data_IF_713439630856
#
_entry.id   IF_713439630856
#
_cell.length_a   1.000
_cell.length_b   1.000
_cell.length_c   1.000
_cell.angle_alpha   90.00
_cell.angle_beta   90.00
_cell.angle_gamma   90.00
#
_symmetry.space_group_name_H-M   'P 1'
#
loop_
_entity.id
_entity.type
_entity.pdbx_description
1 polymer ?
#
# COMPACT_ATOMS: atom_id res chain seq x y z
N UNK A 1 -59.70 -10.47 -26.71
CA UNK A 1 -59.71 -9.97 -27.51
C UNK A 1 -57.90 -8.86 -27.39
N UNK A 2 -57.36 -8.36 -28.40
CA UNK A 2 -56.26 -7.93 -28.20
C UNK A 2 -56.12 -6.11 -28.10
N UNK A 3 -55.10 -5.93 -27.14
CA UNK A 3 -54.59 -4.49 -28.07
C UNK A 3 -53.09 -4.30 -27.46
N UNK A 4 -52.32 -4.75 -28.23
CA UNK A 4 -51.02 -4.06 -28.27
C UNK A 4 -50.94 -1.93 -28.38
N UNK A 5 -49.96 -1.48 -27.29
CA UNK A 5 -50.14 -0.88 -27.69
C UNK A 5 -48.16 -0.36 -27.06
N UNK A 6 -47.70 -0.37 -28.74
CA UNK A 6 -46.18 0.02 -28.10
C UNK A 6 -45.81 1.25 -28.36
N UNK A 7 -44.79 1.69 -26.87
CA UNK A 7 -43.89 3.35 -27.61
C UNK A 7 -42.75 3.06 -27.26
N UNK A 8 -42.11 3.21 -28.78
CA UNK A 8 -41.08 3.50 -28.96
C UNK A 8 -40.14 4.67 -27.79
N UNK A 9 -39.46 4.32 -27.34
CA UNK A 9 -38.49 5.77 -26.75
C UNK A 9 -37.25 5.61 -27.06
N UNK A 10 -36.74 6.28 -28.63
CA UNK A 10 -35.28 6.74 -28.99
C UNK A 10 -34.58 7.63 -27.70
N UNK A 11 -34.22 7.72 -26.85
CA UNK A 11 -33.71 8.16 -25.74
C UNK A 11 -31.63 8.70 -26.86
N UNK A 12 -31.28 8.98 -27.12
CA UNK A 12 -30.19 9.76 -27.47
C UNK A 12 -29.12 9.84 -26.20
N UNK A 13 -28.18 9.42 -25.81
CA UNK A 13 -27.82 9.49 -24.59
C UNK A 13 -26.62 10.14 -25.28
N UNK A 14 -26.27 11.57 -24.22
CA UNK A 14 -25.14 12.75 -24.55
C UNK A 14 -23.99 12.43 -24.42
N UNK A 15 -23.49 12.61 -24.92
CA UNK A 15 -21.55 12.56 -24.73
C UNK A 15 -21.64 13.12 -23.54
N UNK A 16 -20.66 12.40 -23.30
CA UNK A 16 -19.43 12.93 -21.80
C UNK A 16 -18.87 13.67 -21.79
N UNK A 17 -18.81 15.38 -21.59
CA UNK A 17 -18.03 16.56 -21.17
C UNK A 17 -16.90 15.94 -20.86
N UNK A 18 -15.83 16.02 -21.16
CA UNK A 18 -14.78 15.54 -20.39
C UNK A 18 -14.28 16.28 -19.49
N UNK A 19 -14.00 16.60 -18.17
CA UNK A 19 -13.96 17.38 -17.09
C UNK A 19 -12.09 17.67 -17.09
N UNK A 20 -11.59 19.20 -17.10
CA UNK A 20 -10.95 19.41 -16.86
C UNK A 20 -9.71 18.89 -15.29
N UNK A 21 -10.58 18.39 -14.42
CA UNK A 21 -9.57 18.40 -13.61
C UNK A 21 -8.69 17.45 -13.10
N UNK A 22 -8.64 15.78 -13.81
CA UNK A 22 -7.92 14.84 -13.83
C UNK A 22 -6.41 15.59 -14.36
N UNK A 23 -5.50 16.68 -14.84
CA UNK A 23 -4.37 17.27 -15.26
C UNK A 23 -3.95 17.91 -14.49
N UNK A 24 -4.67 18.71 -13.80
CA UNK A 24 -4.39 19.46 -12.90
C UNK A 24 -4.03 18.80 -11.01
N UNK A 25 -4.91 17.91 -11.18
CA UNK A 25 -4.52 17.22 -9.75
C UNK A 25 -3.64 16.35 -10.09
N UNK A 26 -3.22 15.57 -10.92
CA UNK A 26 -1.53 15.20 -10.95
C UNK A 26 -0.37 15.59 -10.89
N UNK A 27 -0.69 17.01 -11.67
CA UNK A 27 0.66 18.21 -11.82
C UNK A 27 0.81 18.94 -10.06
N UNK A 28 -0.40 18.81 -8.82
CA UNK A 28 -0.47 19.15 -7.89
C UNK A 28 -0.03 18.14 -6.81
N UNK A 29 -0.23 16.65 -6.77
CA UNK A 29 0.43 16.26 -6.30
C UNK A 29 1.95 15.57 -6.62
N UNK A 30 2.43 15.90 -7.81
CA UNK A 30 4.22 15.83 -7.86
C UNK A 30 4.68 16.96 -7.17
N UNK A 31 3.51 18.24 -7.00
CA UNK A 31 4.08 19.30 -6.37
C UNK A 31 4.34 19.02 -5.03
N UNK A 32 3.61 18.99 -4.30
CA UNK A 32 3.24 18.30 -3.19
C UNK A 32 4.63 17.33 -2.54
N UNK A 33 4.80 16.53 -3.25
CA UNK A 33 5.95 15.85 -3.36
C UNK A 33 6.97 16.44 -3.26
N UNK A 34 7.24 17.53 -4.00
CA UNK A 34 8.66 18.13 -4.49
C UNK A 34 8.88 18.75 -3.22
N UNK A 35 8.26 19.24 -2.03
CA UNK A 35 8.37 19.60 -0.79
C UNK A 35 9.21 18.98 0.18
N UNK A 36 9.31 17.82 -0.10
CA UNK A 36 10.43 16.88 0.79
C UNK A 36 11.10 16.66 0.21
N UNK A 37 12.30 17.20 1.19
CA UNK A 37 14.25 17.48 0.96
C UNK A 37 14.54 16.38 1.93
N UNK A 38 15.51 15.60 1.10
CA UNK A 38 16.24 14.73 1.66
C UNK A 38 17.41 15.29 2.58
N UNK A 39 17.31 16.05 4.06
CA UNK A 39 18.16 15.99 4.81
C UNK A 39 19.75 15.96 4.75
N UNK A 40 20.77 16.69 3.67
CA UNK A 40 21.94 16.35 3.65
C UNK A 40 22.90 17.69 3.66
N UNK A 41 24.04 17.92 4.30
CA UNK A 41 24.73 19.07 3.51
C UNK A 41 25.13 19.45 1.97
N UNK A 42 25.22 20.51 1.23
CA UNK A 42 24.72 20.52 -0.02
C UNK A 42 26.13 19.96 -0.84
N UNK A 43 26.44 18.51 -0.81
CA UNK A 43 27.31 18.34 -2.03
C UNK A 43 26.27 17.36 -3.35
N UNK A 44 26.57 18.41 -4.32
CA UNK A 44 26.11 17.78 -5.75
C UNK A 44 24.99 17.57 -6.14
N UNK A 45 23.70 18.07 -6.56
CA UNK A 45 22.44 18.33 -6.98
C UNK A 45 22.34 16.64 -7.71
N UNK A 46 21.69 16.07 -7.20
CA UNK A 46 21.15 14.68 -7.79
C UNK A 46 19.52 14.98 -8.18
N UNK A 47 19.63 15.51 -9.38
CA UNK A 47 18.34 15.70 -10.02
C UNK A 47 17.80 14.64 -10.73
N UNK A 48 17.09 14.28 -9.93
CA UNK A 48 16.00 12.88 -9.93
C UNK A 48 15.00 13.12 -11.08
N UNK A 49 16.01 13.71 -12.17
CA UNK A 49 15.15 13.87 -13.60
C UNK A 49 15.61 12.88 -14.87
N UNK A 50 14.72 11.37 -14.67
CA UNK A 50 15.22 10.81 -15.58
C UNK A 50 14.06 10.70 -17.22
N UNK A 51 14.39 11.93 -17.27
CA UNK A 51 13.98 11.96 -18.65
C UNK A 51 14.65 11.10 -19.35
N UNK A 52 14.23 9.94 -20.19
CA UNK A 52 14.70 9.79 -21.50
C UNK A 52 15.84 10.03 -22.28
N UNK A 53 16.89 9.81 -22.33
CA UNK A 53 18.08 9.94 -23.10
C UNK A 53 19.06 9.37 -22.68
N UNK A 54 19.56 7.70 -22.54
CA UNK A 54 20.36 7.24 -22.55
C UNK A 54 20.26 5.97 -23.33
N UNK A 55 19.92 6.15 -24.29
CA UNK A 55 19.42 4.56 -25.43
C UNK A 55 20.23 4.32 -26.50
N UNK A 56 21.22 5.23 -27.24
CA UNK A 56 21.89 6.07 -27.90
C UNK A 56 23.54 5.39 -28.17
N UNK A 57 24.29 5.11 -27.44
CA UNK A 57 25.62 5.14 -27.78
C UNK A 57 26.19 3.27 -27.03
N UNK A 58 25.62 2.01 -26.69
CA UNK A 58 26.50 1.08 -26.87
C UNK A 58 25.70 0.04 -27.32
N UNK A 59 26.06 -0.13 -28.32
CA UNK A 59 25.91 -1.44 -29.58
C UNK A 59 27.51 -1.18 -30.12
N UNK A 60 28.33 -1.92 -29.65
CA UNK A 60 29.24 -3.06 -29.95
C UNK A 60 30.39 -3.28 -29.24
N UNK A 61 30.14 -4.18 -28.21
CA UNK A 61 31.15 -5.34 -28.05
C UNK A 61 30.41 -6.70 -27.04
N UNK A 62 30.81 -7.79 -27.80
CA UNK A 62 30.11 -9.19 -27.73
C UNK A 62 30.39 -9.89 -26.49
N UNK A 63 29.88 -10.48 -25.87
CA UNK A 63 30.52 -11.33 -24.78
C UNK A 63 29.95 -10.92 -23.26
N UNK A 64 29.42 -11.52 -22.27
CA UNK A 64 29.35 -12.01 -20.84
C UNK A 64 29.17 -11.03 -20.45
N UNK A 65 28.45 -10.00 -20.13
CA UNK A 65 28.40 -8.72 -18.88
C UNK A 65 26.64 -8.81 -18.52
N UNK A 66 25.55 -9.28 -19.27
CA UNK A 66 24.61 -8.96 -19.03
C UNK A 66 23.91 -9.41 -17.68
N UNK A 67 24.70 -10.70 -16.78
CA UNK A 67 24.63 -10.91 -15.55
C UNK A 67 24.65 -9.71 -14.43
N UNK A 68 26.12 -9.23 -14.61
CA UNK A 68 26.73 -8.67 -13.65
C UNK A 68 26.29 -7.32 -13.41
N UNK A 69 25.61 -6.17 -14.82
CA UNK A 69 24.83 -5.31 -14.81
C UNK A 69 23.39 -5.11 -14.21
N UNK A 70 22.48 -6.32 -14.86
CA UNK A 70 21.43 -6.39 -13.94
C UNK A 70 21.69 -6.54 -12.58
N UNK A 71 22.38 -7.29 -11.74
CA UNK A 71 22.86 -7.45 -10.68
C UNK A 71 22.85 -6.24 -9.45
N UNK A 72 23.63 -5.40 -10.19
CA UNK A 72 23.98 -4.39 -9.79
C UNK A 72 23.43 -3.02 -9.76
N UNK A 73 22.42 -3.07 -10.65
CA UNK A 73 21.40 -1.90 -10.82
C UNK A 73 20.41 -2.70 -9.71
N UNK A 74 19.70 -3.92 -9.96
CA UNK A 74 18.89 -4.23 -8.87
C UNK A 74 19.68 -4.40 -7.41
N UNK A 75 20.52 -4.48 -7.25
CA UNK A 75 21.02 -3.92 -5.74
C UNK A 75 20.99 -2.46 -5.64
N UNK A 76 21.89 -1.63 -6.66
CA UNK A 76 21.92 -0.07 -6.40
C UNK A 76 20.09 0.63 -6.33
N UNK A 77 19.40 -0.33 -6.94
CA UNK A 77 17.55 0.11 -6.78
C UNK A 77 17.11 0.19 -5.55
N UNK A 78 17.54 -0.70 -4.41
CA UNK A 78 17.39 -1.35 -3.44
C UNK A 78 17.74 -1.24 -2.40
N UNK A 79 18.75 -0.17 -2.48
CA UNK A 79 19.78 0.99 -1.50
C UNK A 79 18.97 2.08 -1.43
N UNK A 80 18.38 2.36 -3.02
CA UNK A 80 17.73 3.65 -2.93
C UNK A 80 16.47 4.05 -2.06
N UNK A 81 15.93 2.71 -2.24
CA UNK A 81 14.59 2.57 -1.73
C UNK A 81 14.29 2.12 -0.29
N UNK A 82 15.27 1.73 0.29
CA UNK A 82 15.95 1.34 1.78
C UNK A 82 16.62 3.13 2.22
N UNK A 83 16.79 4.06 1.63
CA UNK A 83 16.87 5.37 1.97
C UNK A 83 16.01 6.08 1.78
N UNK A 84 14.79 5.98 1.41
CA UNK A 84 13.95 6.64 1.10
C UNK A 84 13.37 8.13 1.74
N UNK A 85 13.08 7.32 3.46
CA UNK A 85 12.44 7.43 4.57
C UNK A 85 13.79 7.80 5.49
N UNK A 86 14.98 7.87 5.87
CA UNK A 86 16.12 7.76 6.43
C UNK A 86 16.56 9.41 6.96
N UNK A 87 16.11 10.13 6.16
CA UNK A 87 16.57 12.03 6.25
C UNK A 87 15.57 12.37 5.86
N UNK A 88 14.29 11.93 6.30
CA UNK A 88 13.35 12.58 5.30
C UNK A 88 13.10 14.42 6.25
N UNK A 89 13.14 15.06 5.87
CA UNK A 89 12.32 16.33 6.05
C UNK A 89 11.22 16.87 6.15
N UNK A 90 9.89 16.26 6.83
CA UNK A 90 8.49 16.35 6.67
C UNK A 90 8.08 17.74 6.72
N UNK A 91 7.15 18.52 6.15
CA UNK A 91 6.85 19.11 6.16
C UNK A 91 6.18 19.46 7.59
N UNK A 92 5.77 20.93 8.49
CA UNK A 92 5.00 21.11 9.41
C UNK A 92 3.95 20.73 9.54
N UNK A 93 3.04 20.49 8.17
CA UNK A 93 1.65 19.99 8.16
C UNK A 93 2.05 19.03 7.34
N UNK A 94 0.32 18.05 7.23
CA UNK A 94 0.48 17.13 6.63
C UNK A 94 -0.11 17.26 5.31
N UNK A 95 0.99 17.30 3.53
CA UNK A 95 1.41 17.51 2.89
C UNK A 95 -0.32 17.91 1.63
N UNK A 96 -0.86 16.53 2.26
CA UNK A 96 -2.14 16.33 0.86
C UNK A 96 -3.48 16.64 1.65
N UNK A 97 -4.25 16.84 0.59
CA UNK A 97 -5.40 17.08 0.79
C UNK A 97 -6.77 16.06 0.31
N UNK A 98 -7.90 16.86 0.43
CA UNK A 98 -8.95 15.74 0.64
C UNK A 98 -9.10 15.28 -0.75
N UNK A 99 -8.92 16.36 -1.73
CA UNK A 99 -8.64 15.63 -3.41
C UNK A 99 -7.46 14.58 -3.55
N UNK A 100 -6.89 14.87 -3.00
CA UNK A 100 -5.72 13.47 -3.27
C UNK A 100 -6.00 11.93 -2.49
N UNK A 101 -7.11 12.07 -1.99
CA UNK A 101 -7.97 10.92 -1.54
C UNK A 101 -9.03 10.66 -1.66
N UNK A 102 -9.52 10.89 -3.19
CA UNK A 102 -10.41 11.18 -4.02
C UNK A 102 -10.39 9.60 -5.15
N UNK A 103 -11.02 9.11 -5.48
CA UNK A 103 -11.11 7.96 -6.51
C UNK A 103 -11.74 8.01 -7.51
N UNK A 104 -11.59 7.43 -8.67
CA UNK A 104 -12.25 7.44 -9.44
C UNK A 104 -13.83 7.14 -9.80
N UNK A 105 -13.70 5.93 -9.39
CA UNK A 105 -14.81 5.55 -8.50
C UNK A 105 -15.50 5.11 -7.66
N UNK A 106 -16.58 6.57 -6.54
CA UNK A 106 -16.69 7.01 -5.53
C UNK A 106 -17.86 6.13 -5.03
N UNK A 107 -18.61 4.98 -5.52
CA UNK A 107 -19.44 4.32 -5.38
C UNK A 107 -19.05 3.41 -4.05
N UNK A 108 -20.10 3.03 -2.67
CA UNK A 108 -19.72 2.37 -2.38
C UNK A 108 -18.75 0.75 -2.06
N UNK A 109 -17.52 0.95 -1.16
CA UNK A 109 -16.78 -0.64 -1.19
C UNK A 109 -17.90 -2.09 -1.57
N UNK A 110 -19.01 -1.45 -0.70
CA UNK A 110 -19.83 -2.78 -0.26
C UNK A 110 -20.37 -3.24 -1.54
N UNK A 111 -20.63 -2.71 -2.75
CA UNK A 111 -20.98 -3.22 -3.78
C UNK A 111 -20.02 -3.54 -4.59
N UNK A 112 -18.58 -2.77 -4.49
CA UNK A 112 -16.88 -3.54 -5.05
C UNK A 112 -16.82 -4.70 -4.58
N UNK A 113 -17.09 -4.92 -3.18
CA UNK A 113 -16.74 -6.09 -2.70
C UNK A 113 -17.59 -6.83 -2.23
N UNK A 114 -18.95 -6.71 -2.73
CA UNK A 114 -19.96 -8.25 -2.78
C UNK A 114 -20.03 -8.90 -3.09
N UNK A 115 -18.96 -9.77 -4.13
CA UNK A 115 -18.93 -10.98 -4.49
C UNK A 115 -17.35 -11.21 -4.10
N UNK A 116 -16.88 -12.30 -3.77
CA UNK A 116 -15.73 -12.91 -3.16
C UNK A 116 -14.87 -13.14 -4.37
N UNK A 117 -13.47 -12.54 -4.09
CA UNK A 117 -12.53 -12.73 -5.14
C UNK A 117 -11.52 -13.71 -4.74
N UNK A 118 -11.57 -14.84 -4.69
CA UNK A 118 -10.45 -15.61 -4.84
C UNK A 118 -8.83 -15.63 -5.43
N UNK A 119 -8.60 -14.47 -5.37
CA UNK A 119 -7.01 -14.04 -6.22
C UNK A 119 -6.36 -13.71 -5.27
N UNK A 120 -4.80 -14.21 -5.51
CA UNK A 120 -3.98 -13.33 -4.63
C UNK A 120 -3.32 -12.55 -4.89
N UNK A 121 -3.74 -10.98 -5.46
CA UNK A 121 -3.47 -9.79 -6.05
C UNK A 121 -1.95 -10.13 -6.53
N UNK A 122 -1.11 -10.55 -6.35
CA UNK A 122 0.42 -10.34 -6.51
C UNK A 122 0.45 -11.71 -7.43
N UNK A 123 1.60 -11.58 -7.64
CA UNK A 123 1.97 -12.89 -8.37
C UNK A 123 3.12 -13.97 -7.29
N UNK A 124 3.62 -14.82 -7.62
CA UNK A 124 3.68 -16.13 -7.11
C UNK A 124 5.85 -15.75 -6.41
N UNK A 125 6.39 -14.84 -7.30
CA UNK A 125 7.91 -14.25 -6.77
C UNK A 125 7.57 -13.34 -5.78
N UNK A 126 6.47 -12.48 -5.94
CA UNK A 126 6.11 -11.33 -4.65
C UNK A 126 5.47 -12.07 -2.97
N UNK A 127 4.30 -13.07 -3.60
CA UNK A 127 4.41 -13.80 -2.51
C UNK A 127 5.10 -14.57 -1.12
N UNK A 128 6.19 -14.94 -1.89
CA UNK A 128 7.30 -15.82 -1.85
C UNK A 128 8.14 -14.49 -1.09
N UNK A 129 8.47 -13.55 -1.74
CA UNK A 129 8.98 -12.43 -1.11
C UNK A 129 8.97 -11.94 0.43
N UNK A 130 7.52 -11.19 0.28
CA UNK A 130 6.67 -10.91 1.68
C UNK A 130 6.65 -12.26 2.70
N UNK A 131 6.18 -12.93 2.13
CA UNK A 131 6.45 -14.54 3.21
C UNK A 131 7.79 -14.37 3.85
N UNK A 132 8.60 -14.51 2.86
CA UNK A 132 10.04 -14.82 3.67
C UNK A 132 10.78 -13.32 4.98
N UNK A 133 9.62 -12.03 4.36
CA UNK A 133 10.23 -11.23 5.10
C UNK A 133 9.48 -10.74 6.39
N UNK A 134 7.77 -11.92 6.42
CA UNK A 134 7.41 -11.54 7.54
C UNK A 134 7.89 -13.09 8.33
N UNK A 135 8.44 -13.95 7.91
CA UNK A 135 9.37 -15.08 9.08
C UNK A 135 10.34 -14.45 9.07
N UNK A 136 10.99 -13.30 8.70
CA UNK A 136 12.30 -12.45 9.61
C UNK A 136 11.67 -11.66 10.81
N UNK A 137 10.19 -10.74 10.16
CA UNK A 137 10.00 -9.75 11.32
C UNK A 137 8.33 -10.39 12.41
N UNK A 138 8.37 -11.14 12.33
CA UNK A 138 6.94 -11.63 13.45
C UNK A 138 7.63 -12.33 14.31
N UNK A 139 6.63 -12.15 15.06
CA UNK A 139 7.60 -13.00 16.32
C UNK A 139 7.18 -15.04 16.32
N UNK A 140 8.04 -15.70 16.97
CA UNK A 140 8.13 -16.98 16.78
C UNK A 140 6.40 -17.41 16.79
N UNK A 141 6.18 -18.60 15.76
CA UNK A 141 5.05 -19.02 16.36
C UNK A 141 4.51 -19.89 17.68
N UNK A 142 2.91 -19.41 17.59
CA UNK A 142 3.02 -19.72 19.10
C UNK A 142 3.24 -19.16 20.21
N UNK A 143 3.74 -17.68 20.01
CA UNK A 143 4.13 -17.07 21.03
C UNK A 143 3.53 -16.97 22.21
N UNK A 144 3.16 -17.41 23.36
CA UNK A 144 1.68 -16.86 24.44
C UNK A 144 1.77 -15.39 24.31
N UNK A 145 0.61 -15.23 24.08
CA UNK A 145 -0.11 -13.60 24.63
C UNK A 145 0.24 -12.52 23.07
N UNK A 146 0.19 -13.15 22.22
CA UNK A 146 0.76 -12.60 20.45
C UNK A 146 -0.53 -12.56 20.51
N UNK A 147 -0.96 -11.30 19.86
CA UNK A 147 -2.19 -11.62 18.92
C UNK A 147 -1.79 -10.09 17.49
N UNK A 148 -2.22 -10.59 16.28
CA UNK A 148 -1.82 -10.42 15.40
C UNK A 148 -3.57 -9.39 14.91
N UNK A 149 -3.51 -8.14 13.95
CA UNK A 149 -4.47 -7.93 13.13
C UNK A 149 -4.08 -8.04 11.59
N UNK A 150 -4.71 -8.64 11.07
CA UNK A 150 -4.53 -8.95 9.59
C UNK A 150 -5.53 -7.69 8.59
N UNK A 151 -5.70 -6.10 8.81
CA UNK A 151 -6.12 -5.59 8.07
C UNK A 151 -6.37 -5.59 6.56
N UNK A 152 -7.62 -5.38 6.12
CA UNK A 152 -7.91 -5.34 5.04
C UNK A 152 -7.79 -6.57 4.04
N UNK A 153 -8.18 -7.46 5.32
CA UNK A 153 -7.94 -8.90 4.99
C UNK A 153 -8.67 -9.66 3.99
N UNK A 154 -8.31 -10.89 3.49
CA UNK A 154 -9.21 -11.40 2.75
C UNK A 154 -8.93 -13.03 2.95
N UNK A 155 -9.21 -13.86 1.32
CA UNK A 155 -9.06 -15.31 1.75
C UNK A 155 -7.31 -15.93 2.21
N UNK A 156 -6.68 -14.72 1.87
CA UNK A 156 -5.28 -15.12 2.36
C UNK A 156 -4.80 -14.51 2.80
N UNK A 157 -3.51 -14.28 4.28
CA UNK A 157 -2.86 -13.12 4.21
C UNK A 157 -1.74 -13.57 3.90
N UNK A 158 -0.92 -14.29 3.12
CA UNK A 158 0.28 -14.81 3.39
C UNK A 158 1.56 -14.80 3.77
N UNK A 159 1.22 -15.17 4.93
CA UNK A 159 2.08 -15.64 6.25
C UNK A 159 2.77 -16.72 5.86
N UNK A 160 3.75 -17.17 6.76
CA UNK A 160 4.64 -18.32 6.14
C UNK A 160 4.02 -19.14 6.52
N UNK A 161 4.60 -20.38 5.57
CA UNK A 161 3.81 -21.51 5.81
C UNK A 161 3.66 -22.60 7.70
N UNK A 162 2.30 -22.62 7.99
CA UNK A 162 2.88 -22.74 9.53
C UNK A 162 2.50 -22.27 10.26
N UNK A 163 2.55 -21.03 9.85
CA UNK A 163 2.69 -20.26 11.05
C UNK A 163 0.87 -19.72 11.96
N UNK A 164 1.63 -20.20 13.06
CA UNK A 164 0.24 -19.84 14.12
C UNK A 164 0.68 -19.06 15.25
N UNK A 165 -0.65 -18.45 15.85
CA UNK A 165 -0.60 -17.12 16.96
C UNK A 165 -1.82 -18.02 17.36
N UNK A 166 -2.32 -17.84 19.14
CA UNK A 166 -3.42 -17.56 19.67
C UNK A 166 -4.51 -16.68 19.40
N UNK A 167 -4.11 -15.57 18.94
CA UNK A 167 -5.17 -15.06 18.12
C UNK A 167 -4.75 -14.32 17.39
N UNK A 168 -5.24 -14.47 15.71
CA UNK A 168 -5.18 -13.46 14.64
C UNK A 168 -6.56 -13.25 13.78
N UNK A 169 -6.58 -12.15 14.39
CA UNK A 169 -7.84 -11.56 13.58
C UNK A 169 -7.70 -10.91 12.13
N UNK A 170 -8.44 -10.98 11.24
CA UNK A 170 -9.00 -11.13 9.78
C UNK A 170 -10.41 -9.94 9.97
N UNK A 171 -9.43 -8.71 9.50
CA UNK A 171 -10.30 -7.22 9.31
C UNK A 171 -10.26 -7.17 8.08
N UNK A 172 -11.66 -7.63 7.36
CA UNK A 172 -12.04 -7.24 5.37
C UNK A 172 -13.49 -6.33 5.16
N UNK A 173 -13.69 -6.65 3.69
CA UNK A 173 -14.55 -6.90 3.18
C UNK A 173 -15.71 -7.52 2.70
N UNK A 174 -15.13 -8.63 2.65
CA UNK A 174 -16.24 -9.76 1.95
C UNK A 174 -16.10 -11.11 3.46
N UNK A 175 -17.15 -11.41 3.99
CA UNK A 175 -17.16 -12.41 4.72
C UNK A 175 -17.14 -13.70 4.06
N UNK A 176 -17.33 -13.98 3.00
CA UNK A 176 -16.89 -15.50 2.76
C UNK A 176 -15.40 -15.75 2.22
N UNK A 177 -14.62 -14.89 2.00
CA UNK A 177 -13.31 -14.41 1.88
C UNK A 177 -12.37 -14.98 3.16
N UNK A 178 -12.91 -14.18 4.46
CA UNK A 178 -12.43 -14.23 5.90
C UNK A 178 -12.71 -15.65 6.42
N UNK A 179 -14.08 -16.36 5.87
CA UNK A 179 -13.96 -17.42 6.49
C UNK A 179 -13.20 -18.66 6.09
N UNK A 180 -12.48 -18.22 4.80
CA UNK A 180 -11.65 -19.51 4.12
C UNK A 180 -10.59 -18.94 4.61
N UNK A 181 -9.68 -18.43 4.82
CA UNK A 181 -8.76 -18.22 5.29
C UNK A 181 -7.83 -18.70 6.74
N UNK A 182 -7.09 -19.48 6.16
CA UNK A 182 -6.34 -20.69 7.31
C UNK A 182 -5.93 -20.21 8.28
N UNK A 183 -5.09 -19.00 8.38
CA UNK A 183 -4.67 -18.45 9.34
C UNK A 183 -5.02 -17.57 10.37
N UNK A 184 -6.65 -17.53 10.24
CA UNK A 184 -7.15 -16.40 10.73
C UNK A 184 -8.12 -17.28 12.04
N UNK A 185 -7.94 -16.37 13.64
CA UNK A 185 -9.26 -17.06 14.25
C UNK A 185 -9.71 -16.37 14.90
N UNK A 186 -10.57 -15.88 14.24
CA UNK A 186 -11.23 -14.51 14.28
C UNK A 186 -11.78 -13.90 13.09
N UNK A 187 -12.59 -13.25 12.90
CA UNK A 187 -12.45 -12.02 11.57
C UNK A 187 -14.03 -11.20 12.18
N UNK A 188 -13.37 -9.80 11.33
CA UNK A 188 -14.81 -8.99 10.83
C UNK A 188 -14.43 -8.35 10.05
N UNK A 189 -16.48 -8.45 9.15
CA UNK A 189 -16.70 -7.08 7.88
C UNK A 189 -16.36 -5.77 8.42
N UNK A 190 -15.62 -4.72 8.14
CA UNK A 190 -15.59 -3.34 8.37
C UNK A 190 -15.36 -3.01 6.95
N UNK A 191 -15.66 -1.68 6.69
CA UNK A 191 -15.61 -0.80 5.06
C UNK A 191 -14.55 0.61 6.39
N UNK A 192 -13.42 0.10 6.26
CA UNK A 192 -12.59 0.95 7.15
C UNK A 192 -12.49 2.83 6.19
N UNK A 193 -13.55 3.15 5.12
CA UNK A 193 -13.56 4.07 4.09
C UNK A 193 -14.97 4.97 5.24
N UNK A 194 -15.81 4.03 5.55
CA UNK A 194 -16.68 4.66 5.87
C UNK A 194 -16.89 4.84 7.87
N UNK A 195 -16.03 4.08 7.71
CA UNK A 195 -15.95 3.81 9.82
C UNK A 195 -14.57 3.42 9.71
N UNK A 196 -13.66 4.16 9.85
CA UNK A 196 -12.27 3.82 10.14
C UNK A 196 -11.71 3.90 11.79
N UNK A 197 -12.86 3.58 12.60
CA UNK A 197 -12.21 3.56 13.99
C UNK A 197 -12.51 1.97 14.17
N UNK A 198 -11.35 1.44 14.67
CA UNK A 198 -10.51 -0.22 15.01
C UNK A 198 -11.58 0.01 16.26
N UNK A 199 -12.51 -1.22 15.90
CA UNK A 199 -13.43 -2.07 17.21
C UNK A 199 -12.57 -2.66 17.99
N UNK A 200 -11.68 -2.27 18.71
CA UNK A 200 -10.63 -2.64 19.65
C UNK A 200 -10.43 -2.20 20.32
N UNK A 201 -9.88 -2.87 21.68
CA UNK A 201 -9.60 -2.05 22.83
C UNK A 201 -8.06 -1.24 22.68
N UNK A 202 -7.62 -0.74 23.50
CA UNK A 202 -6.14 -0.14 23.25
C UNK A 202 -4.83 -1.21 23.62
N UNK A 203 -4.22 -0.72 22.89
CA UNK A 203 -2.57 -1.97 23.13
C UNK A 203 -3.41 -3.80 22.85
N UNK A 204 -3.17 -3.79 21.92
CA UNK A 204 -4.40 -5.33 21.45
C UNK A 204 -3.56 -6.03 20.90
N UNK A 205 -2.81 -5.80 19.96
CA UNK A 205 -2.18 -6.39 19.02
C UNK A 205 -0.38 -5.96 19.49
N UNK A 206 0.67 -6.94 18.73
CA UNK A 206 1.73 -7.25 18.70
C UNK A 206 1.88 -6.90 17.28
N UNK A 207 1.60 -7.38 16.58
CA UNK A 207 1.58 -7.26 14.93
C UNK A 207 0.49 -6.45 14.14
N UNK A 208 0.56 -5.28 13.19
CA UNK A 208 -0.81 -5.20 12.33
C UNK A 208 0.15 -5.44 10.95
N UNK A 209 -0.61 -6.03 9.91
CA UNK A 209 -0.58 -6.14 8.69
C UNK A 209 -1.39 -5.55 7.95
N UNK A 210 -0.99 -5.16 6.59
CA UNK A 210 -1.92 -4.54 5.11
C UNK A 210 -0.94 -5.01 3.70
N UNK A 211 -1.88 -5.90 3.37
CA UNK A 211 -1.43 -6.76 2.33
C UNK A 211 -2.40 -5.69 0.74
N UNK A 212 -1.24 -5.14 0.27
CA UNK A 212 -1.89 -4.16 -1.29
C UNK A 212 -3.52 -3.78 -0.90
N UNK A 213 -3.43 -3.01 -0.30
CA UNK A 213 -4.43 -2.22 0.51
C UNK A 213 -4.52 -0.80 0.76
N UNK A 214 -3.40 -0.22 1.73
CA UNK A 214 -3.14 0.90 1.98
C UNK A 214 -3.52 2.03 1.02
N UNK A 215 -3.62 1.95 -0.59
CA UNK A 215 -3.84 2.56 -1.84
C UNK A 215 -5.11 3.29 -1.80
N UNK A 216 -5.86 2.01 -0.65
CA UNK A 216 -7.84 2.23 -1.16
C UNK A 216 -8.16 3.23 0.10
N UNK A 217 -6.95 3.16 0.81
CA UNK A 217 -7.94 4.25 2.36
C UNK A 217 -7.99 5.93 1.93
N UNK A 218 -8.98 6.09 1.97
CA UNK A 218 -9.59 7.55 1.71
C UNK A 218 -9.80 8.15 2.95
N UNK A 219 -8.79 7.93 4.31
CA UNK A 219 -9.27 8.66 5.91
C UNK A 219 -7.96 8.20 6.07
N UNK A 220 -6.92 7.92 5.89
CA UNK A 220 -5.49 7.01 6.28
C UNK A 220 -5.01 7.57 7.59
N UNK A 221 -5.16 8.93 7.48
CA UNK A 221 -4.18 9.37 8.93
C UNK A 221 -5.82 9.19 10.63
N UNK A 222 -6.78 8.98 10.02
CA UNK A 222 -7.58 8.35 11.08
C UNK A 222 -7.10 7.17 11.21
N UNK A 223 -6.93 5.90 10.24
CA UNK A 223 -6.97 5.04 10.08
C UNK A 223 -5.63 4.41 11.23
N UNK A 224 -4.48 4.88 10.69
CA UNK A 224 -3.24 4.99 11.15
C UNK A 224 -2.88 5.31 12.98
N UNK A 225 -3.96 6.46 13.26
CA UNK A 225 -3.97 6.89 14.77
C UNK A 225 -4.58 5.58 15.46
N UNK A 226 -5.93 4.95 14.93
CA UNK A 226 -6.16 4.01 15.54
C UNK A 226 -5.38 2.96 15.04
N UNK A 227 -4.35 2.42 14.29
CA UNK A 227 -3.30 1.61 14.48
C UNK A 227 -2.55 1.66 15.47
N UNK A 228 -1.93 3.14 15.41
CA UNK A 228 -1.59 3.23 16.57
C UNK A 228 -1.66 3.17 17.93
N UNK A 229 -3.27 3.48 18.21
CA UNK A 229 -4.02 3.08 19.19
C UNK A 229 -4.09 1.87 19.57
N UNK A 230 -4.58 1.02 18.49
CA UNK A 230 -4.56 -0.57 19.13
C UNK A 230 -3.19 -1.76 19.24
N UNK A 231 -2.30 -1.08 18.90
CA UNK A 231 -0.93 -1.77 18.96
C UNK A 231 -0.86 -1.45 20.13
N UNK A 232 0.44 -2.80 20.87
CA UNK A 232 1.17 -2.69 22.25
C UNK A 232 2.00 -1.81 22.16
N UNK A 233 2.47 -1.27 22.89
CA UNK A 233 4.25 -0.29 23.07
C UNK A 233 4.70 -1.26 22.58
N UNK A 234 6.17 -0.81 21.42
CA UNK A 234 7.00 -1.80 20.88
C UNK A 234 6.12 -2.53 19.26
N UNK A 235 4.87 -2.69 19.66
CA UNK A 235 4.50 -3.89 18.44
C UNK A 235 4.62 -2.61 17.25
N UNK A 236 4.60 -3.70 15.94
CA UNK A 236 4.79 -3.60 14.82
C UNK A 236 3.67 -3.16 13.54
N UNK A 237 3.59 -2.35 12.67
CA UNK A 237 2.80 -2.34 11.90
C UNK A 237 3.32 -2.44 10.29
N UNK A 238 2.81 -2.82 9.75
CA UNK A 238 3.27 -3.38 8.73
C UNK A 238 2.60 -3.07 7.70
N UNK A 239 3.09 -2.20 6.23
CA UNK A 239 2.32 -1.92 4.99
C UNK A 239 3.12 -2.42 3.71
N UNK A 240 2.22 -3.65 3.21
CA UNK A 240 3.03 -4.11 2.10
C UNK A 240 2.51 -3.34 0.84
N UNK A 241 2.67 -2.80 0.00
CA UNK A 241 2.60 -2.62 -1.80
C UNK A 241 3.29 -3.16 -2.55
N UNK A 242 2.55 -2.93 -3.95
CA UNK A 242 3.11 -3.50 -5.36
C UNK A 242 2.67 -2.05 -5.88
N UNK A 243 2.86 -2.49 -7.39
CA UNK A 243 2.02 -1.85 -8.44
C UNK A 243 0.80 -2.07 -8.62
N UNK A 244 0.78 -3.33 -8.40
CA UNK A 244 -0.98 -4.04 -8.54
C UNK A 244 -2.04 -2.96 -7.55
N UNK A 245 -3.07 -2.68 -8.60
CA UNK A 245 -4.44 -2.16 -7.37
C UNK A 245 -5.57 -1.96 -8.51
N UNK A 246 -6.71 -1.44 -7.86
CA UNK A 246 -7.92 -1.71 -8.34
C UNK A 246 -8.15 0.06 -8.73
N UNK A 247 -7.48 0.49 -10.08
CA UNK A 247 -7.06 1.57 -10.31
C UNK A 247 -8.33 2.29 -10.24
N UNK A 248 -9.65 1.84 -10.35
CA UNK A 248 -10.95 2.63 -9.88
C UNK A 248 -11.32 3.37 -8.39
N UNK A 249 -10.77 2.35 -7.92
CA UNK A 249 -10.57 2.48 -5.92
C UNK A 249 -9.41 2.83 -5.41
N UNK A 250 -8.58 2.87 -6.27
CA UNK A 250 -7.49 3.67 -5.69
C UNK A 250 -7.83 4.92 -6.02
N UNK A 251 -6.72 5.75 -4.49
CA UNK A 251 -6.90 6.86 -4.56
C UNK A 251 -5.80 7.76 -5.41
N UNK A 252 -6.58 8.99 -6.04
CA UNK A 252 -6.57 9.82 -7.14
C UNK A 252 -4.28 10.10 -6.76
N UNK A 253 -4.28 10.35 -5.37
CA UNK A 253 -2.45 10.60 -5.44
C UNK A 253 -1.95 9.13 -5.79
N UNK A 254 -2.23 8.01 -5.44
CA UNK A 254 -1.74 6.62 -5.93
C UNK A 254 -1.86 6.48 -7.43
N UNK A 255 -2.94 6.53 -8.00
CA UNK A 255 -2.87 6.72 -9.38
C UNK A 255 -1.86 7.26 -10.42
N UNK A 256 -1.28 9.00 -9.68
CA UNK A 256 -0.93 9.85 -10.37
C UNK A 256 0.81 9.47 -10.04
N UNK A 257 0.97 8.99 -9.67
CA UNK A 257 2.36 9.02 -8.92
C UNK A 257 2.91 7.75 -8.71
N UNK A 258 4.21 7.56 -8.23
CA UNK A 258 4.65 5.94 -8.41
C UNK A 258 5.77 5.38 -7.65
N UNK A 259 6.51 4.65 -7.67
CA UNK A 259 6.75 3.50 -6.46
C UNK A 259 7.94 4.36 -5.43
N UNK A 260 8.45 5.09 -6.02
CA UNK A 260 9.08 5.65 -4.96
C UNK A 260 8.29 7.07 -3.89
N UNK A 261 7.15 7.47 -4.79
CA UNK A 261 6.37 8.43 -3.82
C UNK A 261 5.71 7.61 -3.13
N UNK A 262 5.06 6.29 -3.59
CA UNK A 262 4.41 5.80 -2.69
C UNK A 262 4.50 5.38 -1.21
N UNK A 263 5.77 5.19 -1.23
CA UNK A 263 6.74 4.94 -0.07
C UNK A 263 6.86 6.48 0.94
N UNK A 264 6.54 7.18 -0.08
CA UNK A 264 6.82 8.40 0.90
C UNK A 264 5.63 8.95 1.38
N UNK A 265 4.22 8.68 0.48
CA UNK A 265 3.25 8.86 1.01
C UNK A 265 2.38 8.05 2.31
N UNK A 266 3.43 6.50 2.49
CA UNK A 266 2.78 5.18 3.60
C UNK A 266 3.63 5.94 4.67
N UNK A 267 5.01 6.11 4.05
CA UNK A 267 6.00 6.97 5.76
C UNK A 267 5.59 8.18 5.72
N UNK A 268 4.81 8.98 4.95
CA UNK A 268 3.48 10.29 5.91
C UNK A 268 2.50 9.93 6.88
N UNK A 269 1.88 8.63 6.58
CA UNK A 269 0.62 8.23 6.83
C UNK A 269 1.08 8.13 8.67
N UNK A 270 2.76 6.99 8.88
CA UNK A 270 2.90 7.03 9.99
C UNK A 270 3.47 8.32 10.99
N UNK A 271 3.90 9.28 10.03
CA UNK A 271 4.62 9.87 10.80
C UNK A 271 3.64 11.53 10.97
N UNK A 272 2.49 11.62 10.06
CA UNK A 272 1.78 12.62 10.77
C UNK A 272 -0.10 12.15 11.72
N UNK A 273 0.09 10.81 11.64
CA UNK A 273 -0.83 9.57 12.64
C UNK A 273 -0.34 10.55 14.18
N UNK A 274 1.10 10.14 14.30
CA UNK A 274 1.72 9.98 15.34
C UNK A 274 1.56 8.85 16.01
N UNK A 275 2.60 8.74 17.43
CA UNK A 275 2.97 7.54 17.85
C UNK A 275 3.73 6.29 17.79
N UNK A 276 4.50 7.09 16.39
CA UNK A 276 4.88 5.42 15.91
C UNK A 276 6.77 5.87 16.27
N UNK A 277 7.45 5.55 16.16
CA UNK A 277 8.83 5.22 15.74
C UNK A 277 8.82 5.90 14.06
N UNK A 278 10.00 6.67 13.74
CA UNK A 278 10.38 7.08 12.61
C UNK A 278 10.08 5.91 11.20
N UNK A 279 9.14 5.95 10.09
CA UNK A 279 8.92 4.64 9.54
C UNK A 279 10.21 4.24 8.81
N UNK A 280 10.39 2.83 8.44
CA UNK A 280 11.35 2.32 8.05
C UNK A 280 10.98 1.74 6.20
N UNK A 281 11.29 1.41 5.08
CA UNK A 281 11.26 1.03 3.79
C UNK A 281 11.96 -0.27 3.44
N UNK A 282 11.65 -0.81 2.79
CA UNK A 282 12.37 -1.94 2.25
C UNK A 282 11.59 -2.23 0.87
N UNK A 283 12.88 -2.34 -0.30
CA UNK A 283 12.27 -2.99 -1.16
C UNK A 283 12.99 -5.06 -1.28
N UNK A 284 11.44 -5.43 -1.01
CA UNK A 284 11.97 -7.07 -1.26
C UNK A 284 11.74 -7.81 -2.56
N UNK A 285 11.73 -6.66 -3.43
CA UNK A 285 11.12 -7.38 -4.35
C UNK A 285 12.08 -8.05 -5.23
N UNK A 286 11.76 -9.65 -5.37
CA UNK A 286 12.34 -10.72 -6.28
C UNK A 286 12.70 -10.27 -7.25
N UNK A 287 12.26 -9.89 -8.68
CA UNK A 287 12.98 -10.20 -9.73
C UNK A 287 12.30 -8.70 -10.20
N UNK A 288 13.47 -7.83 -10.47
CA UNK A 288 12.97 -6.67 -10.70
C UNK A 288 12.72 -6.33 -12.27
N UNK A 289 11.41 -5.85 -13.07
CA UNK A 289 11.14 -5.87 -14.38
C UNK A 289 10.53 -7.72 -14.70
N UNK A 290 9.88 -8.35 -14.07
CA UNK A 290 9.86 -9.75 -14.15
C UNK A 290 8.92 -10.63 -13.95
N UNK A 291 8.95 -9.72 -12.25
CA UNK A 291 7.57 -9.78 -11.04
C UNK A 291 7.00 -8.88 -10.37
N UNK A 292 6.11 -9.27 -10.05
CA UNK A 292 5.29 -7.75 -9.48
C UNK A 292 6.32 -7.16 -8.33
N UNK A 293 6.38 -5.90 -8.23
CA UNK A 293 7.55 -5.20 -7.38
C UNK A 293 6.43 -5.29 -6.19
N UNK A 294 7.62 -5.39 -4.81
CA UNK A 294 6.80 -5.65 -3.65
C UNK A 294 8.00 -4.61 -2.55
N UNK A 295 6.86 -3.70 -2.28
CA UNK A 295 7.72 -2.69 -0.92
C UNK A 295 7.02 -2.94 0.33
N UNK A 296 7.84 -2.69 1.12
CA UNK A 296 7.35 -2.64 2.75
C UNK A 296 7.21 -0.89 3.25
N UNK A 297 7.01 -0.84 4.33
CA UNK A 297 6.77 0.40 4.98
C UNK A 297 6.09 -0.15 6.09
N UNK A 298 7.31 0.31 7.52
CA UNK A 298 6.67 0.27 8.53
C UNK A 298 7.27 0.80 9.66
N UNK A 299 6.62 0.82 10.89
CA UNK A 299 7.11 1.15 12.09
C UNK A 299 6.68 0.79 13.25
N UNK A 300 7.19 0.87 13.93
CA UNK A 300 6.72 0.61 15.99
C UNK A 300 5.99 1.37 16.47
N UNK A 301 5.44 1.12 17.27
CA UNK A 301 4.71 2.15 17.97
C UNK A 301 5.74 2.50 19.52
N UNK A 302 5.80 3.71 19.79
CA UNK A 302 6.59 4.57 20.29
C UNK A 302 5.96 3.49 22.00
N UNK A 303 7.12 3.59 22.94
CA UNK A 303 6.90 3.33 24.01
C UNK A 303 6.50 4.14 24.88
N UNK A 304 5.16 3.80 25.62
CA UNK A 304 4.25 4.40 26.89
C UNK A 304 5.12 5.18 27.49
N UNK A 305 5.43 6.70 27.83
CA UNK A 305 6.74 7.16 28.38
C UNK A 305 6.15 6.79 30.25
#
# INVERSE_FOLDING_TARGET
MANRIGLNFHQRLPNPIGSPSTVLSANRAANSLKQWSVGGKPRRRLVLGLGISFWAQFMNMSGSLVGAKSFVASARQKNAVDEVLKNVEWPEQFPFREEDFQRFDETPDSYFYESPRFVTHIDDPAIGALTKFYSEVFPPSNTPGVSMLDMCSSWVSHFPAGYKQERVVGMGMNEEELKLNPVLTDYLVQDLNVNPKLPFEDNSFDVITNVVSVDYLTKPLIVFKEMSRVLKPGGIAIMSFSNRCFFTKAISIWTSTGDADHIMIVGSYFHYAGGFEPPQAVDISPNPGRSDPMYVVYSRKLPTA
#
